data_IF_219959216899
#
_entry.id   IF_219959216899
#
_cell.length_a   1.000
_cell.length_b   1.000
_cell.length_c   1.000
_cell.angle_alpha   90.00
_cell.angle_beta   90.00
_cell.angle_gamma   90.00
#
_symmetry.space_group_name_H-M   'P 1'
#
loop_
_entity.id
_entity.type
_entity.pdbx_description
1 polymer ?
#
# COMPACT_ATOMS: atom_id res chain seq x y z
N UNK A 1 13.50 -7.37 -26.34
CA UNK A 1 12.69 -7.27 -25.40
C UNK A 1 13.20 -7.20 -24.25
N UNK A 2 12.75 -5.94 -23.20
CA UNK A 2 12.92 -5.60 -21.96
C UNK A 2 12.66 -6.12 -21.24
N UNK A 3 12.48 -6.75 -20.34
CA UNK A 3 11.48 -7.51 -18.99
C UNK A 3 10.86 -6.16 -18.35
N UNK A 4 9.83 -6.40 -18.12
CA UNK A 4 8.99 -4.84 -17.32
C UNK A 4 9.57 -4.32 -16.05
N UNK A 5 10.13 -4.91 -15.14
CA UNK A 5 10.51 -4.49 -14.64
C UNK A 5 12.00 -3.48 -15.06
N UNK A 6 12.43 -3.59 -15.51
CA UNK A 6 14.21 -2.68 -16.29
C UNK A 6 13.44 -1.66 -16.76
N UNK A 7 11.56 -1.54 -17.41
CA UNK A 7 11.34 -0.58 -18.12
C UNK A 7 10.79 0.51 -16.91
N UNK A 8 10.18 -0.06 -15.90
CA UNK A 8 9.31 0.72 -14.29
C UNK A 8 10.77 1.20 -14.07
N UNK A 9 12.10 0.28 -13.98
CA UNK A 9 13.30 1.05 -12.96
C UNK A 9 13.77 2.44 -13.86
N UNK A 10 13.92 2.46 -15.16
CA UNK A 10 14.20 3.37 -15.69
C UNK A 10 13.09 4.68 -15.20
N UNK A 11 12.18 4.64 -15.38
CA UNK A 11 11.11 5.51 -15.33
C UNK A 11 11.16 6.05 -13.82
N UNK A 12 11.46 5.39 -13.11
CA UNK A 12 11.49 6.09 -11.64
C UNK A 12 12.68 6.40 -11.12
N UNK A 13 13.62 6.10 -11.75
CA UNK A 13 15.04 6.58 -11.86
C UNK A 13 14.66 7.91 -12.96
N UNK A 14 14.70 8.42 -14.13
CA UNK A 14 14.24 9.39 -14.37
C UNK A 14 13.17 10.63 -13.43
N UNK A 15 12.22 9.93 -12.80
CA UNK A 15 11.53 10.63 -12.30
C UNK A 15 12.29 11.44 -10.52
N UNK A 16 12.86 10.04 -10.44
CA UNK A 16 13.58 10.94 -8.87
C UNK A 16 14.95 11.14 -9.18
N UNK A 17 15.33 11.48 -10.45
CA UNK A 17 16.64 12.59 -11.29
C UNK A 17 15.72 13.81 -11.24
N UNK A 18 14.80 13.89 -11.82
CA UNK A 18 13.46 15.13 -11.42
C UNK A 18 13.73 16.06 -10.39
N UNK A 19 12.90 15.09 -9.47
CA UNK A 19 12.63 15.52 -8.09
C UNK A 19 13.78 15.82 -7.30
N UNK A 20 14.91 15.23 -6.93
CA UNK A 20 16.00 15.70 -6.99
C UNK A 20 16.85 16.72 -7.38
N UNK A 21 16.72 17.15 -8.78
CA UNK A 21 17.19 18.63 -9.73
C UNK A 21 16.05 19.72 -8.83
N UNK A 22 15.27 19.29 -8.12
CA UNK A 22 14.33 20.47 -7.25
C UNK A 22 14.73 20.64 -5.73
N UNK A 23 15.29 21.70 -5.61
CA UNK A 23 16.31 22.31 -4.44
C UNK A 23 15.02 22.30 -3.21
N UNK A 24 14.66 21.14 -2.69
CA UNK A 24 13.74 21.12 -1.86
C UNK A 24 13.43 22.38 -0.50
N UNK A 25 14.68 22.00 0.34
CA UNK A 25 15.44 23.19 0.77
C UNK A 25 14.99 24.74 0.67
N UNK A 26 15.19 25.06 -0.66
CA UNK A 26 15.20 26.26 -1.45
C UNK A 26 13.08 26.67 -1.56
N UNK A 27 12.84 25.34 -1.54
CA UNK A 27 11.06 25.71 -1.42
C UNK A 27 10.18 26.33 -0.18
N UNK A 28 10.22 27.92 -0.75
CA UNK A 28 9.61 28.34 0.80
C UNK A 28 8.81 28.04 1.56
N UNK A 29 7.87 27.82 -0.13
CA UNK A 29 6.63 26.98 0.57
C UNK A 29 6.24 26.05 1.48
N UNK A 30 5.41 25.99 2.49
CA UNK A 30 5.53 24.19 3.58
C UNK A 30 5.35 23.81 2.36
N UNK A 31 3.78 24.11 2.03
CA UNK A 31 2.33 23.04 1.15
C UNK A 31 3.39 22.60 -0.07
N UNK A 32 4.11 23.23 -0.47
CA UNK A 32 5.05 22.85 -1.33
C UNK A 32 5.78 21.39 -1.34
N UNK A 33 6.40 22.11 -0.35
CA UNK A 33 7.40 20.96 0.07
C UNK A 33 7.09 19.98 0.91
N UNK A 34 5.96 19.96 1.62
CA UNK A 34 5.35 18.59 2.43
C UNK A 34 4.55 17.86 0.97
N UNK A 35 4.21 18.58 -0.19
CA UNK A 35 3.55 17.59 -1.12
C UNK A 35 4.89 17.02 -2.13
N UNK A 36 5.91 17.56 -2.29
CA UNK A 36 7.03 17.06 -2.89
C UNK A 36 7.49 15.93 -2.41
N UNK A 37 7.81 15.88 -0.97
CA UNK A 37 8.44 14.85 -0.07
C UNK A 37 7.49 13.60 0.12
N UNK A 38 6.22 14.17 0.03
CA UNK A 38 5.32 13.01 0.45
C UNK A 38 5.49 12.30 -1.76
N UNK A 39 5.36 12.99 -2.36
CA UNK A 39 5.70 12.56 -4.29
C UNK A 39 6.89 11.24 -3.56
N UNK A 40 8.21 12.30 -3.29
CA UNK A 40 9.35 11.62 -3.29
C UNK A 40 9.03 9.76 -2.50
N UNK A 41 8.38 10.24 -1.42
CA UNK A 41 8.18 9.48 -0.48
C UNK A 41 7.82 8.09 -1.11
N UNK A 42 6.47 8.46 -2.26
CA UNK A 42 5.92 7.41 -3.03
C UNK A 42 6.90 6.99 -3.73
N UNK A 43 7.23 7.23 -4.37
CA UNK A 43 8.54 7.05 -5.41
C UNK A 43 9.68 5.67 -4.62
N UNK A 44 9.84 6.48 -3.49
CA UNK A 44 10.83 5.78 -3.25
C UNK A 44 10.34 4.24 -2.52
N UNK A 45 9.00 4.07 -1.81
CA UNK A 45 8.20 2.98 -1.50
C UNK A 45 7.96 2.14 -2.70
N UNK A 46 7.92 2.69 -3.66
CA UNK A 46 7.80 2.17 -5.48
C UNK A 46 9.00 1.16 -5.52
N UNK A 47 10.12 1.83 -5.14
CA UNK A 47 11.54 1.37 -5.09
C UNK A 47 11.87 0.13 -3.91
N UNK A 48 10.75 0.09 -3.41
CA UNK A 48 11.09 -0.94 -1.72
C UNK A 48 12.64 -0.19 -0.84
N UNK A 49 12.60 0.78 -1.49
CA UNK A 49 13.76 1.85 -0.31
C UNK A 49 12.93 2.81 1.09
N UNK A 50 11.93 1.95 1.50
CA UNK A 50 11.11 1.69 2.74
C UNK A 50 11.18 2.61 3.74
N UNK A 51 13.09 2.43 4.15
CA UNK A 51 13.58 3.63 5.39
C UNK A 51 13.67 5.10 4.55
N UNK A 52 13.88 5.18 3.42
CA UNK A 52 13.75 6.95 2.99
C UNK A 52 12.62 7.22 2.93
N UNK A 53 11.65 6.30 2.26
CA UNK A 53 10.12 6.57 2.17
C UNK A 53 9.28 6.99 3.14
N UNK A 54 9.76 6.06 4.60
CA UNK A 54 9.60 6.59 6.10
C UNK A 54 10.12 7.83 6.28
N UNK A 55 11.60 8.24 6.30
CA UNK A 55 12.30 9.40 6.59
C UNK A 55 11.05 11.29 5.30
N UNK A 56 11.16 10.80 4.57
CA UNK A 56 10.19 11.62 3.80
C UNK A 56 8.90 11.73 3.99
N UNK A 57 8.10 10.42 4.28
CA UNK A 57 6.78 10.96 5.14
C UNK A 57 6.94 11.63 6.32
N UNK A 58 7.75 11.26 7.22
CA UNK A 58 7.35 12.07 8.63
C UNK A 58 8.50 13.49 8.15
N UNK A 59 9.17 14.06 7.08
CA UNK A 59 9.53 15.38 6.77
C UNK A 59 7.71 16.19 6.30
N UNK A 60 7.14 15.16 5.21
CA UNK A 60 6.29 16.38 4.70
C UNK A 60 5.11 16.03 5.47
N UNK A 61 4.72 15.34 7.03
CA UNK A 61 3.73 15.35 7.74
C UNK A 61 4.05 16.61 9.06
N UNK A 62 5.96 16.61 9.26
CA UNK A 62 6.40 18.15 9.91
C UNK A 62 5.81 18.91 9.61
N UNK A 63 6.01 19.61 7.94
CA UNK A 63 5.59 20.23 7.43
C UNK A 63 3.90 20.99 7.86
N UNK A 64 3.55 19.84 7.30
CA UNK A 64 2.27 19.92 7.14
C UNK A 64 1.11 18.72 8.10
N UNK A 65 1.39 19.11 9.48
CA UNK A 65 0.80 18.14 10.33
C UNK A 65 -0.84 17.92 9.83
N UNK A 66 -1.82 18.68 9.24
CA UNK A 66 -2.99 18.55 9.12
C UNK A 66 -3.59 17.78 7.79
N UNK A 67 -2.20 17.34 6.73
CA UNK A 67 -2.56 17.12 5.87
C UNK A 67 -2.36 15.75 5.61
N UNK A 68 -3.31 14.69 5.41
CA UNK A 68 -3.39 13.18 5.61
C UNK A 68 -2.81 12.70 4.49
N UNK A 69 -2.43 12.90 3.09
CA UNK A 69 -1.59 11.98 2.72
C UNK A 69 -0.16 11.35 2.87
N UNK A 70 0.71 12.36 3.74
CA UNK A 70 1.76 12.38 4.64
C UNK A 70 1.55 10.68 5.37
N UNK A 71 0.40 11.04 6.20
CA UNK A 71 -0.30 9.69 6.97
C UNK A 71 -0.29 8.28 6.82
N UNK A 72 -1.10 8.53 5.26
CA UNK A 72 -1.96 7.73 4.49
C UNK A 72 0.26 6.73 3.83
N UNK A 73 0.71 7.65 3.23
CA UNK A 73 2.28 7.07 2.93
C UNK A 73 2.85 6.54 4.44
N UNK A 74 2.89 6.58 4.98
CA UNK A 74 3.71 6.51 6.36
C UNK A 74 2.91 5.12 7.15
N UNK A 75 1.74 5.22 7.05
CA UNK A 75 0.60 3.75 7.24
C UNK A 75 0.59 2.85 6.01
N UNK A 76 1.04 2.99 4.92
CA UNK A 76 1.45 1.87 3.74
C UNK A 76 2.69 1.63 4.08
N UNK A 77 3.85 2.09 3.98
CA UNK A 77 5.33 1.23 4.31
C UNK A 77 5.33 1.24 5.71
N UNK A 78 4.45 1.32 6.78
CA UNK A 78 4.78 0.50 8.08
C UNK A 78 3.69 -0.75 8.05
N UNK A 79 2.71 -0.53 7.30
CA UNK A 79 1.91 -1.97 6.86
C UNK A 79 3.08 -3.22 5.99
N UNK A 80 3.54 -2.43 5.15
CA UNK A 80 4.75 -3.40 4.38
C UNK A 80 5.12 -4.21 5.13
N UNK A 81 5.88 -3.35 6.08
CA UNK A 81 7.24 -3.81 7.04
C UNK A 81 6.75 -4.61 7.76
N UNK A 82 5.72 -4.64 7.45
CA UNK A 82 5.01 -5.78 9.27
C UNK A 82 4.88 -4.85 10.02
N UNK A 83 4.90 -3.84 10.73
CA UNK A 83 4.89 -2.75 11.45
C UNK A 83 3.36 -2.61 11.89
N UNK A 84 2.36 -3.63 12.05
CA UNK A 84 1.18 -3.32 11.36
C UNK A 84 0.44 -2.69 12.57
N UNK A 85 0.83 -1.97 13.95
CA UNK A 85 0.49 -1.28 15.14
C UNK A 85 1.00 0.16 14.61
N UNK A 86 1.56 0.21 14.11
CA UNK A 86 2.30 1.80 14.16
C UNK A 86 1.76 1.62 12.08
N UNK A 87 1.55 1.17 11.76
CA UNK A 87 0.67 1.53 10.46
C UNK A 87 -0.65 1.86 10.51
N UNK A 88 -1.60 1.38 11.66
CA UNK A 88 -2.64 1.18 11.73
C UNK A 88 -2.85 2.56 12.63
N UNK A 89 -1.92 2.99 13.63
CA UNK A 89 -1.65 4.26 13.58
C UNK A 89 -2.28 5.54 12.92
N UNK A 90 -0.94 5.22 12.05
CA UNK A 90 -0.79 6.28 10.69
C UNK A 90 -2.29 6.25 9.91
N UNK A 91 -2.76 5.19 10.03
CA UNK A 91 -3.97 5.32 8.92
C UNK A 91 -4.79 6.23 9.63
N UNK A 92 -5.50 6.07 10.96
CA UNK A 92 -6.24 6.24 11.62
C UNK A 92 -5.76 8.15 11.92
N UNK A 93 -4.53 8.56 12.05
CA UNK A 93 -4.32 9.97 11.88
C UNK A 93 -4.79 10.21 10.78
N UNK A 94 -4.63 9.55 9.42
CA UNK A 94 -4.82 9.97 8.24
C UNK A 94 -6.77 9.79 8.14
N UNK A 95 -7.57 9.09 8.76
CA UNK A 95 -9.01 9.32 8.97
C UNK A 95 -9.35 10.54 9.79
N UNK A 96 -8.62 11.00 10.77
CA UNK A 96 -8.92 11.84 11.55
C UNK A 96 -8.33 13.41 10.89
N UNK A 97 -7.82 13.59 9.69
CA UNK A 97 -7.23 14.41 9.19
C UNK A 97 -8.30 14.75 8.04
N UNK A 98 -9.35 13.58 7.24
CA UNK A 98 -10.03 13.31 6.27
C UNK A 98 -9.81 12.70 4.87
N UNK A 99 -8.56 12.01 5.22
CA UNK A 99 -8.74 10.72 4.30
C UNK A 99 -9.94 10.01 4.17
N UNK A 100 -10.14 9.87 2.78
CA UNK A 100 -11.08 8.86 1.94
C UNK A 100 -10.66 7.43 2.79
N UNK A 101 -12.26 6.94 3.47
CA UNK A 101 -11.88 5.73 3.71
C UNK A 101 -11.95 4.64 3.07
N UNK A 102 -12.34 4.47 1.59
CA UNK A 102 -12.58 3.89 0.76
C UNK A 102 -10.88 3.85 0.08
N UNK A 103 -10.60 4.65 -0.42
CA UNK A 103 -8.84 4.79 -0.43
C UNK A 103 -8.03 4.07 0.60
N UNK A 104 -8.09 4.67 1.60
CA UNK A 104 -7.46 3.40 2.52
C UNK A 104 -7.54 2.10 2.69
N UNK A 105 -9.53 1.58 2.61
CA UNK A 105 -9.52 0.19 2.70
C UNK A 105 -8.89 -0.53 1.15
N UNK A 106 -8.99 -0.05 0.10
CA UNK A 106 -8.53 0.08 -1.37
C UNK A 106 -6.86 -0.37 -0.83
N UNK A 107 -6.00 0.36 -0.23
CA UNK A 107 -4.66 0.04 0.27
C UNK A 107 -4.43 -1.08 1.27
N UNK A 108 -5.07 -1.09 2.07
CA UNK A 108 -4.83 -2.24 3.10
C UNK A 108 -4.98 -3.52 2.08
N UNK A 109 -6.16 -3.42 1.27
CA UNK A 109 -6.32 -4.51 0.47
C UNK A 109 -5.36 -5.31 -0.40
N UNK A 110 -4.63 -3.95 -1.11
CA UNK A 110 -3.87 -4.23 -2.15
C UNK A 110 -2.18 -5.13 -1.30
N UNK A 111 -1.73 -3.76 -0.02
CA UNK A 111 -0.81 -4.73 0.74
C UNK A 111 -1.36 -6.11 1.23
N UNK A 112 -2.12 -6.61 2.00
CA UNK A 112 -2.59 -7.59 1.88
C UNK A 112 -2.33 -8.98 0.75
N UNK A 113 -2.92 -8.50 -0.01
CA UNK A 113 -2.62 -9.25 -1.12
C UNK A 113 -1.02 -9.76 -1.74
N UNK A 114 0.14 -8.17 -1.19
CA UNK A 114 1.35 -8.57 -1.68
C UNK A 114 2.12 -9.21 -1.05
N UNK A 115 1.33 -9.38 0.43
CA UNK A 115 2.19 -9.88 1.43
C UNK A 115 2.27 -11.24 1.41
N UNK A 116 3.17 -12.42 1.91
CA UNK A 116 3.42 -13.31 2.12
C UNK A 116 2.17 -14.30 2.87
N UNK A 117 2.43 -15.55 3.15
CA UNK A 117 0.65 -16.16 3.84
C UNK A 117 1.09 -15.97 5.53
N UNK A 118 2.42 -15.60 5.76
CA UNK A 118 2.80 -15.41 7.27
C UNK A 118 2.25 -13.95 7.79
N UNK A 119 3.17 -13.15 6.48
CA UNK A 119 2.35 -11.81 6.80
C UNK A 119 0.77 -11.56 6.42
N UNK A 120 0.44 -12.17 5.85
CA UNK A 120 -1.21 -12.56 5.60
C UNK A 120 -2.06 -12.38 7.15
N UNK A 121 -1.77 -13.72 7.52
CA UNK A 121 -2.31 -14.03 8.94
C UNK A 121 -2.10 -13.23 9.81
N UNK A 122 -0.33 -12.65 10.18
CA UNK A 122 -0.24 -11.58 11.14
C UNK A 122 -0.93 -10.47 10.64
N UNK A 123 -1.09 -9.90 9.66
CA UNK A 123 -1.96 -8.35 9.04
C UNK A 123 -3.58 -8.81 9.78
N UNK A 124 -3.94 -10.13 9.39
CA UNK A 124 -5.23 -10.15 9.53
C UNK A 124 -5.74 -10.47 11.26
N UNK A 125 -5.17 -11.36 11.53
CA UNK A 125 -4.99 -11.08 13.54
C UNK A 125 -4.95 -9.97 13.64
N UNK A 126 -4.59 -8.80 13.56
CA UNK A 126 -4.24 -7.79 13.90
C UNK A 126 -5.54 -6.84 13.53
N UNK A 127 -5.84 -6.32 12.26
CA UNK A 127 -6.57 -6.08 12.07
C UNK A 127 -7.73 -6.66 12.48
N UNK A 128 -8.32 -8.04 12.82
CA UNK A 128 -9.77 -7.71 12.90
C UNK A 128 -9.52 -8.39 14.86
N UNK A 129 -8.56 -8.16 15.74
CA UNK A 129 -8.59 -7.67 16.61
C UNK A 129 -8.87 -6.22 16.90
N UNK A 130 -8.40 -5.14 15.89
CA UNK A 130 -8.47 -3.78 15.97
C UNK A 130 -10.00 -3.81 15.83
N UNK A 131 -10.56 -3.70 14.95
CA UNK A 131 -11.95 -3.86 14.62
C UNK A 131 -12.44 -4.93 13.46
N UNK A 132 -12.81 -5.63 14.39
CA UNK A 132 -13.88 -7.32 13.48
C UNK A 132 -14.77 -6.89 12.73
N UNK A 133 -15.52 -5.42 12.80
CA UNK A 133 -16.84 -4.94 11.68
C UNK A 133 -16.24 -4.52 10.98
N UNK A 134 -15.33 -3.51 10.84
CA UNK A 134 -14.35 -2.48 9.75
C UNK A 134 -13.68 -3.57 8.64
N UNK A 135 -12.91 -4.46 9.33
CA UNK A 135 -12.08 -5.59 8.63
C UNK A 135 -12.94 -6.72 8.34
N UNK A 136 -13.92 -6.73 8.36
CA UNK A 136 -14.71 -8.03 8.16
C UNK A 136 -14.55 -8.67 6.92
N UNK A 137 -13.88 -7.71 5.61
CA UNK A 137 -13.23 -8.33 4.44
C UNK A 137 -11.81 -9.30 4.31
N UNK A 138 -11.93 -9.72 5.91
CA UNK A 138 -10.79 -10.12 6.08
C UNK A 138 -11.07 -11.43 6.45
N UNK A 139 -12.22 -11.85 6.75
CA UNK A 139 -13.00 -12.41 6.92
C UNK A 139 -13.47 -13.75 6.06
N UNK A 140 -13.43 -13.13 4.81
CA UNK A 140 -13.94 -14.01 3.51
C UNK A 140 -12.49 -15.29 3.57
N UNK A 141 -12.29 -15.98 4.14
CA UNK A 141 -11.84 -16.74 3.09
C UNK A 141 -11.54 -17.28 2.00
N UNK A 142 -10.45 -17.32 1.57
CA UNK A 142 -10.12 -18.15 0.17
C UNK A 142 -11.54 -18.34 -0.58
N UNK A 143 -12.28 -17.82 -1.35
CA UNK A 143 -13.08 -18.65 -2.34
C UNK A 143 -12.38 -20.00 -2.66
N UNK A 144 -11.85 -21.23 -2.21
CA UNK A 144 -11.29 -22.02 -2.90
C UNK A 144 -11.58 -21.69 -4.08
N UNK A 145 -11.16 -21.74 -5.32
CA UNK A 145 -11.43 -21.94 -6.82
C UNK A 145 -12.00 -22.98 -6.59
N UNK A 146 -13.77 -23.15 -6.65
CA UNK A 146 -14.41 -24.27 -7.18
C UNK A 146 -14.11 -24.66 -8.64
N UNK A 147 -12.77 -25.86 -8.46
CA UNK A 147 -12.36 -26.48 -9.57
C UNK A 147 -14.18 -26.69 -10.54
N UNK A 148 -14.08 -26.17 -11.22
CA UNK A 148 -15.06 -26.46 -12.12
C UNK A 148 -14.83 -28.17 -12.04
N UNK A 149 -15.90 -28.75 -11.76
CA UNK A 149 -16.24 -30.10 -11.56
C UNK A 149 -16.74 -30.43 -12.98
N UNK A 150 -15.80 -30.62 -13.83
CA UNK A 150 -15.89 -31.60 -15.36
C UNK A 150 -17.02 -32.39 -14.96
N UNK A 151 -18.04 -32.51 -15.18
CA UNK A 151 -19.28 -33.23 -15.07
C UNK A 151 -18.86 -34.34 -15.98
N UNK A 152 -18.25 -35.33 -15.57
CA UNK A 152 -18.09 -36.39 -16.15
C UNK A 152 -19.25 -37.63 -16.59
N UNK A 153 -20.21 -36.94 -16.52
CA UNK A 153 -21.19 -37.22 -17.02
C UNK A 153 -21.34 -37.37 -18.65
N UNK A 154 -20.54 -37.16 -19.02
CA UNK A 154 -20.89 -37.16 -20.98
C UNK A 154 -20.07 -37.85 -21.67
N UNK A 155 -19.38 -39.14 -20.79
CA UNK A 155 -18.86 -40.25 -21.61
C UNK A 155 -20.09 -41.22 -20.89
N UNK A 156 -21.03 -41.74 -21.62
CA UNK A 156 -22.16 -42.90 -21.19
C UNK A 156 -23.44 -42.70 -22.23
N UNK A 157 -23.17 -43.38 -23.35
CA UNK A 157 -23.65 -44.46 -24.07
C UNK A 157 -23.68 -44.07 -25.75
N UNK A 158 -22.48 -44.93 -25.87
CA UNK A 158 -22.78 -45.59 -27.50
C UNK A 158 -22.70 -47.18 -27.37
N UNK A 159 -23.31 -47.89 -26.84
CA UNK A 159 -23.19 -48.80 -27.14
C UNK A 159 -24.24 -49.04 -28.47
N UNK A 160 -23.38 -49.87 -29.58
CA UNK A 160 -24.13 -50.30 -30.70
C UNK A 160 -25.23 -50.72 -30.52
#
# INVERSE_FOLDING_TARGET
>A
SMPPSAFAGRYFSSLLELIDSVQLDRLKHPKVRSAMFTTRGGVMRDLERRSVAIEMGEKAHALMPKDYRPCTLLGAVHMELHHFEKGHEWYEKARERGAPAQGIDSELRSIFQQLDSGGREAMKTFLLSEDSIKYQWLKGGSKKQRGRMVDDSFFGKVTA
#
